data_IF_860813200039
#
_entry.id   IF_860813200039
#
_cell.length_a   1.000
_cell.length_b   1.000
_cell.length_c   1.000
_cell.angle_alpha   90.00
_cell.angle_beta   90.00
_cell.angle_gamma   90.00
#
_symmetry.space_group_name_H-M   'P 1'
#
loop_
_entity.id
_entity.type
_entity.pdbx_description
1 polymer ?
#
# COMPACT_ATOMS: atom_id res chain seq x y z
N UNK A 1 -21.14 4.58 -12.16
CA UNK A 1 -20.54 3.97 -12.02
C UNK A 1 -19.56 4.14 -11.20
N UNK A 2 -19.02 3.82 -9.85
CA UNK A 2 -17.49 4.26 -9.25
C UNK A 2 -16.62 3.18 -8.80
N UNK A 3 -15.85 3.60 -9.37
CA UNK A 3 -14.87 2.67 -8.33
C UNK A 3 -13.88 2.95 -7.32
N UNK A 4 -14.28 2.14 -6.48
CA UNK A 4 -13.86 2.30 -5.24
C UNK A 4 -11.89 1.10 -4.96
N UNK A 5 -10.89 1.49 -5.71
CA UNK A 5 -9.97 1.04 -5.56
C UNK A 5 -9.19 1.31 -4.08
N UNK A 6 -8.91 0.28 -3.25
CA UNK A 6 -8.41 0.15 -1.62
C UNK A 6 -6.84 -0.17 -2.43
N UNK A 7 -5.60 0.25 -1.16
CA UNK A 7 -4.44 -0.28 -1.17
C UNK A 7 -4.47 -1.47 -0.66
N UNK A 8 -4.18 -2.07 -1.48
CA UNK A 8 -3.61 -3.78 -1.41
C UNK A 8 -4.52 -4.58 -0.87
N UNK A 9 -5.99 -3.86 -1.07
CA UNK A 9 -7.32 -4.68 -0.66
C UNK A 9 -7.92 -4.92 -1.54
N UNK A 10 -9.31 -5.56 -1.30
CA UNK A 10 -10.46 -5.86 -2.17
C UNK A 10 -11.67 -5.18 -1.93
N UNK A 11 -12.39 -4.53 -1.88
CA UNK A 11 -13.74 -4.27 -1.40
C UNK A 11 -14.23 -2.68 -1.26
N UNK A 12 -14.94 -2.21 -2.01
CA UNK A 12 -15.26 -0.64 -1.14
C UNK A 12 -15.55 -0.74 0.20
N UNK A 13 -15.38 0.43 1.33
CA UNK A 13 -15.60 0.30 2.36
C UNK A 13 -16.76 -0.09 2.49
N UNK A 14 -17.70 -0.65 3.90
CA UNK A 14 -19.11 -1.21 4.18
C UNK A 14 -19.87 0.28 4.30
N UNK A 15 -19.49 1.40 4.31
CA UNK A 15 -19.73 2.31 4.22
C UNK A 15 -19.95 3.15 3.05
N UNK A 16 -19.65 2.71 1.90
CA UNK A 16 -19.69 2.94 0.41
C UNK A 16 -20.46 1.77 -0.26
N UNK A 17 -21.01 0.76 0.51
CA UNK A 17 -22.08 -0.57 -0.23
C UNK A 17 -22.73 0.26 0.66
N UNK A 18 -22.97 0.15 1.92
CA UNK A 18 -24.26 0.54 2.57
C UNK A 18 -25.07 2.13 1.60
N UNK A 19 -24.05 2.84 1.33
CA UNK A 19 -24.74 4.28 0.73
C UNK A 19 -25.24 3.97 -1.06
N UNK A 20 -24.50 3.27 -1.51
CA UNK A 20 -25.13 2.79 -2.75
C UNK A 20 -26.15 1.90 -2.62
N UNK A 21 -26.77 1.22 -1.60
CA UNK A 21 -27.46 0.17 -1.96
C UNK A 21 -28.86 0.82 -2.05
N UNK A 22 -29.35 2.11 -1.76
CA UNK A 22 -30.79 2.51 -2.34
C UNK A 22 -30.49 3.54 -3.54
N UNK A 23 -29.46 3.35 -4.28
CA UNK A 23 -29.26 4.46 -5.33
C UNK A 23 -28.96 3.29 -6.59
N UNK A 24 -28.71 4.45 -7.73
CA UNK A 24 -28.92 3.68 -9.23
C UNK A 24 -27.35 3.44 -9.35
N UNK A 25 -26.60 4.01 -8.20
CA UNK A 25 -25.20 3.78 -8.01
C UNK A 25 -24.35 2.47 -8.37
N UNK A 26 -24.37 1.87 -9.56
CA UNK A 26 -23.46 0.97 -9.34
C UNK A 26 -21.52 1.19 -8.89
N UNK A 27 -21.48 0.28 -7.96
CA UNK A 27 -20.02 -0.37 -7.45
C UNK A 27 -19.00 -0.94 -8.29
N UNK A 28 -18.14 -0.70 -8.61
CA UNK A 28 -17.08 -1.97 -9.59
C UNK A 28 -16.23 -2.31 -8.08
N UNK A 29 -15.81 -3.48 -7.91
CA UNK A 29 -14.67 -3.78 -7.06
C UNK A 29 -13.43 -3.48 -7.52
N UNK A 30 -12.89 -2.95 -6.71
CA UNK A 30 -11.08 -2.55 -7.52
C UNK A 30 -10.33 -2.96 -6.35
N UNK A 31 -8.90 -3.20 -6.89
CA UNK A 31 -7.73 -3.01 -5.46
C UNK A 31 -6.62 -2.11 -6.85
N UNK A 32 -5.92 -1.37 -5.92
CA UNK A 32 -4.67 -0.82 -6.05
C UNK A 32 -3.93 -1.38 -5.91
N UNK A 33 -2.48 -1.79 -6.33
CA UNK A 33 -1.58 -3.00 -6.27
C UNK A 33 -0.27 -1.76 -6.25
N UNK A 34 0.26 -1.57 -5.07
CA UNK A 34 1.90 -1.05 -5.01
C UNK A 34 2.88 -2.20 -5.75
N UNK A 35 3.80 -1.43 -6.62
CA UNK A 35 4.43 -2.41 -7.23
C UNK A 35 6.08 -1.60 -6.96
N UNK A 36 7.28 -2.20 -7.55
CA UNK A 36 8.41 -1.45 -7.20
C UNK A 36 9.04 -2.25 -8.72
N UNK A 37 9.90 -1.02 -9.37
CA UNK A 37 10.70 -1.40 -10.98
C UNK A 37 11.80 -0.82 -10.57
N UNK A 38 12.98 -1.46 -10.93
CA UNK A 38 14.06 -0.08 -10.58
C UNK A 38 14.37 0.91 -9.61
N UNK A 39 13.51 0.31 -8.66
CA UNK A 39 13.90 1.58 -7.14
C UNK A 39 13.08 2.22 -7.47
N UNK A 40 11.83 2.67 -8.27
CA UNK A 40 10.57 3.27 -8.42
C UNK A 40 9.17 2.38 -7.93
N UNK A 41 8.41 2.94 -7.67
CA UNK A 41 6.95 3.00 -7.32
C UNK A 41 5.99 3.06 -8.41
N UNK A 42 5.30 1.86 -8.75
CA UNK A 42 4.14 2.20 -9.71
C UNK A 42 3.16 1.41 -9.07
N UNK A 43 1.88 1.98 -9.37
CA UNK A 43 0.70 1.52 -9.05
C UNK A 43 -0.16 1.07 -10.09
N UNK A 44 -0.42 0.08 -9.96
CA UNK A 44 -1.99 -1.23 -10.89
C UNK A 44 -3.00 -1.11 -10.43
N UNK A 45 -4.23 0.08 -11.31
CA UNK A 45 -5.29 -0.55 -10.62
C UNK A 45 -5.92 -1.62 -10.97
N UNK A 46 -6.94 -2.69 -10.49
CA UNK A 46 -7.15 -3.72 -11.08
C UNK A 46 -8.89 -3.45 -10.78
N UNK A 47 -9.44 -3.35 -11.84
CA UNK A 47 -10.95 -3.35 -12.12
C UNK A 47 -11.60 -4.69 -12.26
N UNK A 48 -13.14 -4.39 -11.59
CA UNK A 48 -13.50 -5.61 -11.96
C UNK A 48 -12.93 -7.24 -11.16
N UNK A 49 -12.08 -7.49 -10.28
CA UNK A 49 -11.53 -8.49 -9.59
C UNK A 49 -12.37 -8.89 -8.85
N UNK A 50 -12.51 -9.84 -8.69
CA UNK A 50 -13.27 -11.05 -7.84
C UNK A 50 -12.26 -11.15 -6.15
N UNK A 51 -13.21 -10.12 -5.29
CA UNK A 51 -12.99 -10.34 -4.17
C UNK A 51 -12.75 -11.45 -3.23
N UNK A 52 -13.20 -12.58 -3.86
CA UNK A 52 -13.15 -13.96 -3.27
C UNK A 52 -12.03 -14.75 -4.45
N UNK A 53 -11.45 -14.47 -5.28
CA UNK A 53 -9.99 -15.13 -5.67
C UNK A 53 -8.79 -15.81 -4.53
N UNK A 54 -8.80 -16.69 -5.11
CA UNK A 54 -7.40 -16.78 -3.68
C UNK A 54 -6.23 -15.98 -4.24
N UNK A 55 -6.08 -15.48 -4.89
CA UNK A 55 -5.01 -14.50 -5.24
C UNK A 55 -4.80 -13.05 -5.56
N UNK A 56 -6.28 -12.51 -5.04
CA UNK A 56 -6.65 -11.69 -3.94
C UNK A 56 -6.52 -11.71 -2.18
N UNK A 57 -6.76 -12.68 -1.75
CA UNK A 57 -6.72 -12.90 -0.59
C UNK A 57 -5.80 -13.30 -0.11
N UNK A 58 -4.77 -13.93 -0.68
CA UNK A 58 -3.43 -14.36 -0.55
C UNK A 58 -2.66 -13.09 -0.57
N UNK A 59 -2.76 -12.09 -1.81
CA UNK A 59 -2.04 -10.97 -1.89
C UNK A 59 -2.46 -10.00 -0.63
N UNK A 60 -3.19 -9.96 -0.12
CA UNK A 60 -4.21 -9.05 1.01
C UNK A 60 -3.61 -9.81 2.53
N UNK A 61 -3.34 -11.49 2.74
CA UNK A 61 -2.60 -11.46 3.69
C UNK A 61 -1.08 -11.43 3.70
N UNK A 62 -0.35 -11.71 2.00
CA UNK A 62 1.17 -11.26 2.62
C UNK A 62 1.16 -9.47 2.65
N UNK A 63 0.33 -8.94 1.89
CA UNK A 63 0.61 -7.31 2.14
C UNK A 63 0.33 -6.71 3.72
N UNK A 64 -0.89 -7.53 4.70
CA UNK A 64 -0.71 -7.25 5.76
C UNK A 64 0.39 -7.60 6.96
N UNK A 65 1.00 -9.03 6.98
CA UNK A 65 2.14 -9.82 7.45
C UNK A 65 3.21 -8.84 7.17
N UNK A 66 3.62 -8.45 5.72
CA UNK A 66 4.45 -7.88 5.26
C UNK A 66 4.35 -6.46 6.11
N UNK A 67 3.38 -5.78 5.89
CA UNK A 67 3.11 -4.60 6.90
C UNK A 67 3.87 -4.36 8.36
N UNK A 68 3.40 -5.41 8.83
CA UNK A 68 3.75 -6.15 10.33
C UNK A 68 5.28 -5.81 10.91
N UNK A 69 5.79 -6.80 9.78
CA UNK A 69 7.45 -6.94 9.76
C UNK A 69 7.60 -6.08 9.61
N UNK A 70 7.51 -5.10 8.67
CA UNK A 70 8.35 -4.35 8.33
C UNK A 70 8.66 -3.45 9.21
N UNK A 71 7.54 -2.89 9.68
CA UNK A 71 7.07 -1.95 10.89
C UNK A 71 8.27 -2.21 11.92
N UNK A 72 7.67 -3.52 12.65
CA UNK A 72 8.93 -4.20 13.32
C UNK A 72 10.51 -3.95 13.75
N UNK A 73 10.74 -4.32 12.14
CA UNK A 73 12.31 -3.75 12.02
C UNK A 73 12.84 -2.55 11.88
N UNK A 74 11.27 -1.53 11.58
CA UNK A 74 11.88 -0.02 11.96
C UNK A 74 12.21 0.68 12.60
N UNK A 75 10.88 -0.30 14.06
CA UNK A 75 10.99 -0.04 15.45
C UNK A 75 12.13 -0.70 15.56
N UNK A 76 12.52 -1.97 15.06
CA UNK A 76 14.11 -2.28 16.21
C UNK A 76 14.97 -1.61 15.53
N UNK A 77 15.11 -1.10 14.69
CA UNK A 77 16.71 0.29 13.92
C UNK A 77 16.47 1.15 14.61
N UNK A 78 15.49 1.69 15.13
CA UNK A 78 15.04 2.99 15.87
C UNK A 78 15.74 2.83 17.28
N UNK A 79 14.98 1.78 18.00
CA UNK A 79 15.90 1.03 19.59
C UNK A 79 17.41 1.14 19.50
N UNK A 80 17.86 0.15 18.20
CA UNK A 80 19.62 0.58 17.95
C UNK A 80 19.87 1.72 17.86
N UNK A 81 19.47 2.63 17.36
CA UNK A 81 19.96 4.25 17.36
C UNK A 81 19.59 5.39 19.14
N UNK A 82 19.48 3.93 19.80
CA UNK A 82 18.66 4.96 21.63
C UNK A 82 17.48 5.72 21.65
N UNK A 83 16.70 5.37 20.26
CA UNK A 83 15.43 5.71 20.45
C UNK A 83 14.37 4.78 21.23
N UNK A 84 13.70 5.46 22.43
CA UNK A 84 12.93 4.87 22.96
C UNK A 84 11.44 4.92 22.50
N UNK A 85 11.07 3.68 21.27
CA UNK A 85 10.22 3.36 20.83
C UNK A 85 9.33 1.95 20.62
N UNK A 86 8.78 1.61 21.02
CA UNK A 86 8.33 0.24 20.94
C UNK A 86 6.76 0.20 19.81
N UNK A 87 6.89 -0.94 19.21
CA UNK A 87 5.75 -1.56 18.58
C UNK A 87 4.41 -1.41 18.91
N UNK A 88 3.90 -1.32 20.37
CA UNK A 88 2.96 -0.75 21.48
C UNK A 88 2.46 0.72 20.78
N UNK A 89 3.56 1.55 20.87
CA UNK A 89 3.35 2.93 20.47
C UNK A 89 3.07 3.74 19.35
N UNK A 90 3.33 2.41 18.11
CA UNK A 90 2.96 2.39 17.00
C UNK A 90 1.35 2.67 16.63
N UNK A 91 0.97 1.36 17.61
CA UNK A 91 -0.44 0.60 17.20
C UNK A 91 -1.04 1.78 17.87
N UNK A 92 -0.84 2.54 19.16
CA UNK A 92 -1.65 3.02 19.92
C UNK A 92 -1.82 4.59 19.09
N UNK A 93 -0.69 5.11 18.37
CA UNK A 93 -0.69 6.29 17.55
C UNK A 93 -1.17 5.96 16.42
N UNK A 94 -1.97 4.74 15.89
CA UNK A 94 -2.40 4.37 14.77
C UNK A 94 -3.75 4.29 14.87
N UNK A 95 -4.68 3.71 16.33
CA UNK A 95 -5.72 3.80 16.56
C UNK A 95 -6.82 2.65 16.86
N UNK A 96 -7.99 2.37 17.34
CA UNK A 96 -8.54 1.18 16.80
C UNK A 96 -9.63 0.80 15.55
N UNK A 97 -9.70 2.09 14.86
CA UNK A 97 -10.32 1.66 13.48
C UNK A 97 -9.34 1.81 12.37
N UNK A 98 -7.69 1.31 13.02
CA UNK A 98 -6.62 1.06 12.09
C UNK A 98 -7.27 -0.29 10.60
N UNK A 99 -7.24 0.36 9.74
CA UNK A 99 -7.30 -0.76 8.66
C UNK A 99 -5.83 -1.22 8.45
N UNK A 100 -4.66 -1.09 8.70
CA UNK A 100 -3.04 -1.39 8.18
C UNK A 100 -2.28 -0.55 9.41
N UNK A 101 -1.13 -1.11 9.22
CA UNK A 101 0.13 -0.36 9.85
C UNK A 101 0.92 0.55 9.18
N UNK A 102 1.27 1.49 9.05
CA UNK A 102 1.86 2.46 8.16
C UNK A 102 2.84 3.33 8.54
N UNK A 103 4.09 4.03 7.85
CA UNK A 103 5.27 4.55 8.35
C UNK A 103 4.64 6.37 8.68
N UNK A 104 3.44 6.74 8.61
CA UNK A 104 3.04 7.97 9.04
C UNK A 104 2.34 7.61 10.67
N UNK A 105 1.68 6.55 10.90
CA UNK A 105 1.79 6.16 12.43
C UNK A 105 2.98 5.86 13.35
N UNK A 106 4.02 5.59 12.66
CA UNK A 106 5.25 5.45 13.31
C UNK A 106 5.62 7.10 13.69
N UNK A 107 5.58 8.01 12.68
CA UNK A 107 5.84 8.99 12.64
C UNK A 107 5.27 10.07 13.96
N UNK A 108 4.27 9.73 14.08
CA UNK A 108 3.21 10.20 15.14
C UNK A 108 3.53 9.63 16.38
N UNK A 109 3.94 8.61 16.66
CA UNK A 109 4.59 8.03 17.68
C UNK A 109 6.04 8.38 18.32
N UNK A 110 6.73 8.59 16.90
CA UNK A 110 8.12 9.30 17.37
C UNK A 110 7.75 10.73 17.81
N UNK A 111 6.68 11.59 17.54
CA UNK A 111 6.36 12.89 17.79
C UNK A 111 6.24 12.82 19.33
N UNK A 112 4.94 11.93 19.58
CA UNK A 112 4.62 11.62 20.85
C UNK A 112 5.46 11.14 21.62
N UNK A 113 6.65 10.46 21.55
CA UNK A 113 7.63 10.05 22.17
C UNK A 113 8.48 11.02 22.47
N UNK A 114 8.84 12.30 21.85
CA UNK A 114 9.24 13.35 21.94
C UNK A 114 10.67 12.96 21.07
N UNK A 115 11.24 12.14 19.96
CA UNK A 115 11.66 11.34 19.19
C UNK A 115 12.00 12.82 18.35
N UNK A 116 10.76 13.62 17.44
CA UNK A 116 10.57 14.60 16.66
C UNK A 116 10.06 15.20 17.09
N UNK A 117 9.69 16.67 15.90
CA UNK A 117 9.23 18.05 16.72
C UNK A 117 7.83 17.82 15.75
N UNK A 118 7.76 17.07 14.61
CA UNK A 118 6.42 16.93 13.74
C UNK A 118 6.78 15.78 13.17
N UNK A 119 5.82 15.46 12.06
CA UNK A 119 5.70 14.16 11.55
C UNK A 119 6.58 14.28 10.08
N UNK A 120 7.07 15.67 10.04
CA UNK A 120 7.71 16.16 9.09
C UNK A 120 8.79 16.07 8.91
N UNK A 121 9.50 16.17 10.64
CA UNK A 121 10.77 15.93 10.91
C UNK A 121 11.23 14.85 11.19
N UNK A 122 10.19 13.89 11.35
CA UNK A 122 10.29 12.26 12.01
C UNK A 122 10.90 11.97 10.15
N UNK A 123 10.05 12.18 9.32
CA UNK A 123 10.56 11.18 8.18
C UNK A 123 11.57 11.77 7.41
N UNK A 124 12.23 13.00 7.45
CA UNK A 124 13.25 14.22 7.26
C UNK A 124 14.64 13.64 8.21
N UNK A 125 14.95 12.89 8.83
CA UNK A 125 15.67 12.22 9.69
C UNK A 125 15.52 11.42 10.13
N UNK A 126 14.84 10.11 10.50
CA UNK A 126 14.49 9.07 11.02
C UNK A 126 13.97 8.14 10.57
N UNK A 127 13.27 8.18 9.33
CA UNK A 127 12.19 7.05 8.91
C UNK A 127 11.93 7.32 7.30
N UNK A 128 12.14 8.64 6.75
CA UNK A 128 12.15 8.31 5.61
C UNK A 128 13.17 8.19 4.39
N UNK A 129 13.25 7.70 3.54
CA UNK A 129 13.51 7.20 2.56
C UNK A 129 15.37 7.66 2.88
N UNK A 130 16.40 6.08 2.46
CA UNK A 130 17.81 6.99 2.67
C UNK A 130 18.13 6.48 4.21
N UNK A 131 17.16 7.01 5.26
CA UNK A 131 17.67 7.17 6.58
C UNK A 131 18.08 5.36 7.32
N UNK A 132 18.78 5.56 8.11
CA UNK A 132 18.97 3.90 8.99
C UNK A 132 17.80 3.19 9.22
N UNK A 133 16.50 3.80 9.82
CA UNK A 133 15.78 3.44 10.70
C UNK A 133 14.44 2.49 9.34
N UNK A 134 14.98 3.36 7.77
CA UNK A 134 14.08 2.81 6.84
C UNK A 134 14.35 1.59 6.09
N UNK A 135 13.15 0.91 6.15
CA UNK A 135 12.83 -0.76 5.66
C UNK A 135 12.40 -0.88 4.67
N UNK A 136 12.70 -0.90 2.97
CA UNK A 136 11.67 -0.74 2.01
C UNK A 136 10.76 -2.18 2.29
N UNK A 137 9.59 -1.88 1.20
CA UNK A 137 8.49 -2.60 1.89
C UNK A 137 8.40 -4.46 0.66
N UNK A 138 9.27 -4.44 0.38
CA UNK A 138 9.07 -5.54 -0.83
C UNK A 138 8.08 -5.80 -1.60
N UNK A 139 8.03 -4.79 -2.45
CA UNK A 139 6.46 -4.74 -3.53
C UNK A 139 6.79 -5.48 -4.49
N UNK A 140 5.47 -6.18 -4.96
CA UNK A 140 5.67 -6.57 -6.19
C UNK A 140 6.48 -6.12 -7.46
N UNK A 141 6.33 -6.95 -8.25
CA UNK A 141 6.89 -6.20 -9.43
C UNK A 141 5.92 -5.56 -10.34
N UNK A 142 5.96 -4.44 -11.02
CA UNK A 142 4.34 -4.31 -11.97
C UNK A 142 4.09 -5.47 -13.00
N UNK A 143 4.89 -6.21 -13.17
CA UNK A 143 4.26 -7.28 -14.03
C UNK A 143 3.75 -8.80 -12.95
N UNK A 144 4.57 -9.01 -11.88
CA UNK A 144 3.07 -9.38 -10.75
C UNK A 144 1.93 -9.18 -10.27
N UNK A 145 2.00 -7.54 -10.44
CA UNK A 145 1.10 -6.68 -9.69
C UNK A 145 -0.44 -7.23 -10.97
N UNK A 146 0.01 -6.95 -12.36
CA UNK A 146 -0.78 -7.31 -13.82
C UNK A 146 -1.13 -8.70 -13.40
N UNK A 147 0.03 -9.62 -13.09
CA UNK A 147 -0.39 -11.23 -13.09
C UNK A 147 -1.76 -11.36 -11.88
N UNK A 148 -1.63 -10.58 -10.73
CA UNK A 148 -2.48 -10.61 -9.69
C UNK A 148 -3.43 -10.85 -9.79
N UNK A 149 -3.85 -8.79 -10.63
CA UNK A 149 -5.36 -8.83 -11.08
C UNK A 149 -5.58 -9.73 -12.40
N UNK A 150 -5.06 -9.83 -13.14
CA UNK A 150 -5.72 -10.98 -14.32
C UNK A 150 -6.18 -12.48 -13.69
N UNK A 151 -5.14 -12.94 -12.86
CA UNK A 151 -5.84 -13.95 -11.83
C UNK A 151 -7.09 -14.25 -11.03
N UNK A 152 -7.18 -12.81 -10.79
CA UNK A 152 -8.65 -11.93 -9.92
C UNK A 152 -9.67 -12.31 -11.06
N UNK A 153 -9.57 -12.54 -12.46
CA UNK A 153 -10.74 -11.83 -13.73
C UNK A 153 -10.57 -10.38 -13.18
N UNK A 154 -9.85 -9.72 -13.10
CA UNK A 154 -10.24 -8.19 -13.65
C UNK A 154 -8.96 -7.42 -14.74
N UNK A 155 -9.28 -6.14 -14.82
CA UNK A 155 -8.58 -5.80 -15.93
C UNK A 155 -7.63 -4.55 -15.06
N UNK A 156 -6.57 -5.04 -15.32
CA UNK A 156 -5.09 -4.33 -15.15
C UNK A 156 -5.05 -2.78 -15.63
N UNK A 157 -4.91 -1.93 -15.29
CA UNK A 157 -4.99 -0.06 -15.80
C UNK A 157 -3.72 0.44 -14.62
N UNK A 158 -2.55 0.94 -15.63
CA UNK A 158 -1.13 1.87 -14.83
C UNK A 158 -1.56 2.92 -14.56
N UNK A 159 -1.89 2.95 -12.68
CA UNK A 159 -2.72 4.35 -12.48
C UNK A 159 -0.77 5.66 -12.22
N UNK A 160 -1.57 6.46 -12.49
CA UNK A 160 -0.50 7.75 -13.01
C UNK A 160 0.92 7.73 -13.36
N UNK A 161 0.96 7.19 -14.13
CA UNK A 161 2.34 6.74 -15.11
C UNK A 161 3.36 7.88 -14.88
N UNK A 162 4.38 7.72 -14.32
CA UNK A 162 5.29 9.06 -14.87
C UNK A 162 5.73 9.38 -16.05
N UNK A 163 5.43 10.42 -16.81
CA UNK A 163 5.65 10.19 -18.05
C UNK A 163 7.26 10.02 -18.79
N UNK A 164 8.24 10.18 -18.08
CA UNK A 164 9.61 9.87 -18.72
C UNK A 164 10.17 8.54 -18.37
N UNK A 165 9.07 7.88 -18.09
CA UNK A 165 9.06 6.49 -17.92
C UNK A 165 8.02 5.43 -19.10
N UNK A 166 7.27 6.26 -19.40
CA UNK A 166 5.85 5.64 -19.94
C UNK A 166 6.50 5.00 -21.10
N UNK A 167 7.12 5.56 -22.24
CA UNK A 167 7.39 4.95 -23.55
C UNK A 167 8.35 3.82 -23.27
N UNK A 168 9.19 3.71 -22.28
CA UNK A 168 10.30 2.61 -21.92
C UNK A 168 9.43 2.12 -21.14
N UNK A 169 8.69 1.55 -20.48
CA UNK A 169 7.98 0.63 -19.88
C UNK A 169 6.44 0.21 -20.62
N UNK A 170 5.88 1.04 -20.91
CA UNK A 170 4.42 0.60 -21.75
C UNK A 170 4.67 -0.73 -22.74
N UNK A 171 5.90 -1.00 -23.03
CA UNK A 171 5.63 -2.34 -24.23
C UNK A 171 6.01 -3.87 -23.20
N UNK A 172 6.55 -3.77 -22.27
CA UNK A 172 6.95 -4.47 -20.88
C UNK A 172 5.67 -4.23 -20.79
N UNK A 173 4.89 -3.46 -20.02
CA UNK A 173 3.77 -3.89 -18.79
C UNK A 173 2.79 -4.12 -19.92
N UNK A 174 2.56 -3.90 -21.23
CA UNK A 174 1.53 -4.50 -22.67
C UNK A 174 1.66 -6.13 -22.48
N UNK A 175 3.36 -6.22 -22.83
CA UNK A 175 3.56 -7.83 -22.58
C UNK A 175 3.09 -8.94 -21.40
N UNK A 176 3.25 -7.63 -20.30
CA UNK A 176 2.40 -8.61 -19.41
C UNK A 176 1.03 -8.76 -19.09
N UNK A 177 0.23 -7.74 -20.10
CA UNK A 177 -1.27 -8.16 -19.74
C UNK A 177 -1.60 -7.08 -19.40
N UNK A 178 -1.50 -5.93 -19.54
CA UNK A 178 -1.91 -4.51 -19.20
C UNK A 178 -3.01 -4.22 -20.18
N UNK A 179 -3.84 -3.55 -19.47
CA UNK A 179 -5.39 -3.10 -20.49
C UNK A 179 -5.24 -1.48 -20.48
N UNK A 180 -4.88 -1.00 -19.63
CA UNK A 180 -4.95 0.75 -19.89
C UNK A 180 -3.94 1.32 -18.66
#
# INVERSE_FOLDING_TARGET
>A
VVPTPAHDTVGGPPAALEAAANTSLQLIPGIEVSSTHEGAEYHILGYFVDPQSDAIQAHGRHAVGGRESRMDQMVDRLRRQGLLIEMSDVLDAAGPDRSAIARPHLARALVVKGHASSVVDAFDRLIGDGHPAYVPTGLATPEEAIGLILEAGGTPVWAHPPMHVLTRLLPTFIGAGLKG
#
